data_IF_913725233957
#
_entry.id   IF_913725233957
#
_cell.length_a   1.000
_cell.length_b   1.000
_cell.length_c   1.000
_cell.angle_alpha   90.00
_cell.angle_beta   90.00
_cell.angle_gamma   90.00
#
_symmetry.space_group_name_H-M   'P 1'
#
loop_
_entity.id
_entity.type
_entity.pdbx_description
1 polymer ?
#
# COMPACT_ATOMS: atom_id res chain seq x y z
N UNK A 1 8.78 -8.62 9.40
CA UNK A 1 7.79 -7.42 8.79
C UNK A 1 6.87 -7.79 9.33
N UNK A 2 5.90 -6.59 9.16
CA UNK A 2 4.68 -6.26 10.10
C UNK A 2 3.79 -6.32 9.59
N UNK A 3 2.76 -7.17 10.37
CA UNK A 3 1.39 -8.34 9.95
C UNK A 3 0.67 -6.94 9.25
N UNK A 4 0.67 -6.16 9.29
CA UNK A 4 -0.03 -5.42 8.68
C UNK A 4 0.02 -5.13 6.94
N UNK A 5 0.96 -5.09 6.57
CA UNK A 5 1.90 -5.00 5.20
C UNK A 5 0.99 -6.48 4.52
N UNK A 6 1.59 -7.75 5.13
CA UNK A 6 0.71 -8.86 4.32
C UNK A 6 -0.79 -8.53 4.42
N UNK A 7 -1.48 -8.22 5.56
CA UNK A 7 -2.69 -8.00 5.58
C UNK A 7 -3.10 -7.09 4.66
N UNK A 8 -2.68 -5.55 4.70
CA UNK A 8 -2.86 -4.74 3.70
C UNK A 8 -2.50 -5.03 2.31
N UNK A 9 -1.72 -5.87 1.76
CA UNK A 9 -1.34 -5.86 0.43
C UNK A 9 -2.01 -7.60 0.12
N UNK A 10 -2.44 -8.14 0.95
CA UNK A 10 -2.86 -9.73 0.18
C UNK A 10 -4.43 -9.29 0.42
N UNK A 11 -4.80 -8.70 1.22
CA UNK A 11 -6.69 -8.07 1.04
C UNK A 11 -6.91 -6.80 0.74
N UNK A 12 -6.22 -6.23 -0.02
CA UNK A 12 -6.47 -4.75 -0.98
C UNK A 12 -5.75 -4.97 -2.59
N UNK A 13 -5.06 -6.03 -2.11
CA UNK A 13 -4.01 -5.97 -3.46
C UNK A 13 -4.09 -7.66 -3.58
N UNK A 14 -4.91 -8.53 -3.75
CA UNK A 14 -4.75 -9.76 -4.72
C UNK A 14 -4.73 -9.49 -5.70
N UNK A 15 -5.49 -10.95 -6.41
CA UNK A 15 -4.78 -10.89 -7.74
C UNK A 15 -5.56 -10.22 -9.00
N UNK A 16 -7.33 -10.45 -8.80
CA UNK A 16 -8.01 -9.27 -9.25
C UNK A 16 -8.16 -7.98 -8.95
N UNK A 17 -7.37 -7.60 -7.69
CA UNK A 17 -8.13 -6.33 -7.34
C UNK A 17 -8.40 -5.19 -8.17
N UNK A 18 -7.95 -5.19 -9.67
CA UNK A 18 -8.40 -4.37 -10.32
C UNK A 18 -10.36 -4.03 -10.48
N UNK A 19 -10.82 -5.36 -10.42
CA UNK A 19 -12.42 -5.38 -9.97
C UNK A 19 -12.98 -4.91 -9.46
N UNK A 20 -12.10 -4.82 -8.23
CA UNK A 20 -12.91 -3.80 -7.24
C UNK A 20 -12.34 -2.69 -6.51
N UNK A 21 -11.26 -2.03 -7.45
CA UNK A 21 -11.03 -0.28 -7.45
C UNK A 21 -10.24 -0.41 -8.56
N UNK A 22 -10.63 1.08 -9.32
CA UNK A 22 -10.14 1.91 -9.99
C UNK A 22 -8.66 1.91 -10.21
N UNK A 23 -8.33 2.42 -9.38
CA UNK A 23 -6.79 2.57 -9.13
C UNK A 23 -6.34 1.99 -7.92
N UNK A 24 -4.63 1.98 -7.65
CA UNK A 24 -3.87 1.39 -6.25
C UNK A 24 -4.46 2.24 -5.13
N UNK A 25 -4.59 3.71 -5.43
CA UNK A 25 -5.19 4.97 -4.35
C UNK A 25 -6.23 4.54 -4.08
N UNK A 26 -7.72 3.63 -5.14
CA UNK A 26 -8.92 3.90 -4.67
C UNK A 26 -8.75 2.78 -3.45
N UNK A 27 -8.14 1.80 -3.15
CA UNK A 27 -7.79 1.09 -2.22
C UNK A 27 -7.36 1.04 -1.10
N UNK A 28 -6.40 2.35 -1.33
CA UNK A 28 -5.56 3.14 0.11
C UNK A 28 -6.92 3.74 0.35
N UNK A 29 -7.77 4.53 -0.64
CA UNK A 29 -9.02 5.01 0.48
C UNK A 29 -9.91 4.37 0.89
N UNK A 30 -10.20 3.13 0.34
CA UNK A 30 -10.90 2.24 1.02
C UNK A 30 -10.48 1.64 2.22
N UNK A 31 -9.63 1.02 2.44
CA UNK A 31 -8.68 1.01 3.90
C UNK A 31 -8.82 1.58 4.80
N UNK A 32 -8.74 2.72 4.68
CA UNK A 32 -8.63 4.61 5.41
C UNK A 32 -10.25 4.25 5.87
N UNK A 33 -11.08 4.01 5.20
CA UNK A 33 -12.55 4.09 5.29
C UNK A 33 -12.99 2.83 6.14
N UNK A 34 -12.32 1.74 6.19
CA UNK A 34 -13.28 0.56 6.84
C UNK A 34 -12.50 0.23 7.87
N UNK A 35 -11.37 0.19 7.98
CA UNK A 35 -10.19 -0.23 8.95
C UNK A 35 -10.33 1.05 10.04
N UNK A 36 -9.80 -0.26 11.14
CA UNK A 36 -9.66 0.67 12.83
C UNK A 36 -8.63 2.02 12.60
N UNK A 37 -8.76 2.77 13.24
CA UNK A 37 -7.63 3.86 13.76
C UNK A 37 -6.44 3.58 13.71
N UNK A 38 -5.99 2.04 14.64
CA UNK A 38 -4.76 1.81 14.90
C UNK A 38 -4.40 0.67 13.81
N UNK A 39 -5.18 0.29 12.86
CA UNK A 39 -4.66 -0.40 11.58
C UNK A 39 -3.99 0.59 10.52
N UNK A 40 -4.64 2.01 10.80
CA UNK A 40 -4.09 2.71 10.30
C UNK A 40 -2.92 3.78 9.88
N UNK A 41 -2.45 3.66 11.47
CA UNK A 41 -1.46 3.95 11.74
C UNK A 41 -0.04 3.28 12.30
N UNK A 42 -0.57 1.59 11.99
CA UNK A 42 0.00 0.98 11.76
C UNK A 42 0.95 0.74 10.43
N UNK A 43 -0.17 1.27 9.37
CA UNK A 43 -0.03 1.20 8.13
C UNK A 43 0.76 2.41 7.75
N UNK A 44 0.34 3.28 8.05
CA UNK A 44 1.44 4.54 7.91
C UNK A 44 2.79 4.38 8.84
N UNK A 45 3.17 4.28 10.13
CA UNK A 45 4.55 3.66 10.52
C UNK A 45 5.00 2.86 9.30
N UNK A 46 4.75 1.88 8.94
CA UNK A 46 5.28 0.52 8.49
C UNK A 46 5.99 1.48 6.80
N UNK A 47 4.94 2.20 6.18
CA UNK A 47 4.92 2.91 5.04
C UNK A 47 6.45 4.07 4.93
N UNK A 48 6.62 4.83 5.85
CA UNK A 48 7.15 5.56 6.87
C UNK A 48 8.55 5.12 6.68
N UNK A 49 8.66 3.90 7.81
CA UNK A 49 10.28 2.94 7.82
C UNK A 49 10.43 2.61 6.15
N UNK A 50 9.36 2.28 5.43
CA UNK A 50 9.81 1.70 4.29
C UNK A 50 10.44 2.50 3.20
N UNK A 51 10.06 3.71 3.26
CA UNK A 51 10.15 4.53 2.32
C UNK A 51 11.57 5.39 2.60
N UNK A 52 11.92 5.12 4.17
CA UNK A 52 13.06 5.46 4.77
C UNK A 52 14.20 4.83 3.86
N UNK A 53 14.15 3.21 3.58
CA UNK A 53 14.90 2.23 3.20
C UNK A 53 15.65 2.82 1.29
N UNK A 54 16.95 2.72 0.79
CA UNK A 54 17.23 3.19 -0.37
C UNK A 54 16.91 2.78 -1.38
N UNK A 55 16.97 1.45 -1.38
CA UNK A 55 16.11 0.68 -2.34
C UNK A 55 15.15 -0.20 -2.34
N UNK A 56 13.79 0.32 -3.26
CA UNK A 56 12.89 0.22 -3.02
C UNK A 56 12.51 -0.14 -5.07
N UNK A 57 12.55 -1.89 -5.21
CA UNK A 57 12.39 -2.29 -6.49
C UNK A 57 10.84 -2.34 -6.54
N UNK A 58 10.54 -2.38 -7.51
CA UNK A 58 8.63 -3.08 -8.04
C UNK A 58 8.30 -3.58 -7.43
N UNK A 59 8.64 -4.82 -7.40
CA UNK A 59 8.14 -5.66 -6.43
C UNK A 59 7.58 -6.17 -5.48
N UNK A 60 8.41 -4.96 -4.59
CA UNK A 60 8.78 -4.63 -3.31
C UNK A 60 6.86 -5.07 -2.35
N UNK A 61 5.85 -4.76 -2.76
CA UNK A 61 4.51 -5.19 -2.34
C UNK A 61 4.07 -6.61 -2.47
N UNK A 62 4.80 -7.23 -3.65
CA UNK A 62 4.51 -8.56 -4.02
C UNK A 62 5.55 -9.38 -2.97
N UNK A 63 6.65 -9.18 -2.52
CA UNK A 63 6.95 -9.75 -1.40
C UNK A 63 6.04 -9.70 0.00
N UNK A 64 5.57 -8.84 -0.01
CA UNK A 64 4.63 -8.29 1.06
C UNK A 64 3.34 -9.12 1.14
N UNK A 65 2.95 -10.35 0.20
CA UNK A 65 2.28 -10.86 0.05
C UNK A 65 0.65 -10.24 -1.40
N UNK A 66 0.96 -8.83 -1.45
CA UNK A 66 0.32 -8.33 -2.78
C UNK A 66 0.00 -8.33 -4.03
N UNK A 67 -0.53 -8.18 -5.19
CA UNK A 67 -0.23 -8.40 -6.46
C UNK A 67 0.11 -7.36 -7.58
N UNK A 68 -0.18 -6.37 -6.65
CA UNK A 68 0.23 -4.82 -7.15
C UNK A 68 2.00 -4.23 -7.31
N UNK A 69 2.16 -3.80 -8.71
CA UNK A 69 3.06 -3.25 -8.79
C UNK A 69 2.67 -1.63 -9.59
N UNK A 70 3.35 -0.79 -8.83
CA UNK A 70 3.36 0.16 -8.40
C UNK A 70 3.54 1.34 -10.71
N UNK A 71 4.61 0.08 -11.14
CA UNK A 71 4.52 0.90 -12.38
C UNK A 71 3.46 0.51 -13.53
N UNK A 72 2.66 -0.09 -13.18
CA UNK A 72 1.44 -0.71 -13.71
C UNK A 72 0.45 0.74 -13.79
N UNK A 73 0.65 1.57 -13.14
CA UNK A 73 -0.07 3.05 -12.86
C UNK A 73 1.16 4.13 -13.05
N UNK A 74 2.33 3.84 -13.49
CA UNK A 74 3.70 4.82 -14.02
C UNK A 74 4.02 5.80 -12.80
N UNK A 75 3.85 4.89 -11.78
CA UNK A 75 4.89 5.30 -10.30
C UNK A 75 5.96 4.38 -9.83
N UNK A 76 6.86 4.82 -9.20
CA UNK A 76 7.88 4.05 -8.80
C UNK A 76 7.23 3.62 -7.08
N UNK A 77 7.86 2.97 -6.32
CA UNK A 77 7.32 2.37 -5.11
C UNK A 77 7.63 3.59 -4.37
N UNK A 78 8.53 4.63 -4.26
CA UNK A 78 8.83 5.71 -3.63
C UNK A 78 7.70 6.31 -3.62
N UNK A 79 7.67 7.12 -5.20
CA UNK A 79 6.32 7.70 -5.08
C UNK A 79 4.91 7.15 -5.23
N UNK A 80 4.40 5.88 -4.97
CA UNK A 80 2.85 5.18 -4.36
C UNK A 80 2.93 5.34 -3.18
N UNK A 81 4.39 5.14 -2.52
CA UNK A 81 4.03 5.24 -0.66
C UNK A 81 4.13 6.53 -0.43
N UNK A 82 4.51 7.51 -0.96
CA UNK A 82 4.52 8.75 -0.62
C UNK A 82 2.69 9.66 -0.94
N UNK A 83 1.79 9.47 -2.10
CA UNK A 83 0.75 9.13 -2.02
C UNK A 83 -0.48 8.90 -1.21
N UNK A 84 0.08 7.02 -1.05
CA UNK A 84 -0.65 6.84 0.11
C UNK A 84 -0.87 6.81 1.11
N UNK A 85 0.41 7.80 2.02
CA UNK A 85 0.78 8.81 2.95
C UNK A 85 0.27 10.08 2.95
N UNK A 86 -0.15 10.53 2.06
CA UNK A 86 -1.38 11.53 1.99
C UNK A 86 -2.83 11.56 1.73
N UNK A 87 -3.01 10.45 1.88
CA UNK A 87 -4.50 9.78 1.97
C UNK A 87 -4.52 9.42 3.29
N UNK A 88 -3.69 8.62 3.40
CA UNK A 88 -3.74 7.98 4.91
C UNK A 88 -3.59 9.39 6.48
N UNK A 89 -2.41 10.19 6.28
CA UNK A 89 -2.37 10.82 7.35
C UNK A 89 -3.41 12.09 7.14
N UNK A 90 -4.47 11.90 6.36
CA UNK A 90 -5.44 13.49 6.15
C UNK A 90 -6.96 13.26 7.33
#
# INVERSE_FOLDING_TARGET
>A
MSEIFEYFFDAYFHQDWRDDYESSLSAVKDFKKAEPTDSIVQLVQGLKELLSKSDLPQDTFNKLGGNFKPESEGMSVAEWIGKALEILDR
#
